data_IF_880361545503
#
_entry.id   IF_880361545503
#
_cell.length_a   1.000
_cell.length_b   1.000
_cell.length_c   1.000
_cell.angle_alpha   90.00
_cell.angle_beta   90.00
_cell.angle_gamma   90.00
#
_symmetry.space_group_name_H-M   'P 1'
#
loop_
_entity.id
_entity.type
_entity.pdbx_description
1 polymer ?
#
# COMPACT_ATOMS: atom_id res chain seq x y z
N UNK A 1 -2.25 -76.82 -6.58
CA UNK A 1 -3.53 -77.00 -6.67
C UNK A 1 -4.20 -76.13 -5.45
N UNK A 2 -4.85 -75.76 -6.57
CA UNK A 2 -6.12 -74.63 -5.66
C UNK A 2 -5.63 -73.28 -5.78
N UNK A 3 -5.91 -72.79 -6.29
CA UNK A 3 -6.89 -71.42 -5.97
C UNK A 3 -7.85 -71.26 -4.99
N UNK A 4 -8.45 -70.36 -3.99
CA UNK A 4 -9.84 -69.46 -4.08
C UNK A 4 -9.47 -68.48 -3.22
N UNK A 5 -9.80 -66.88 -3.77
CA UNK A 5 -9.97 -65.75 -3.25
C UNK A 5 -11.64 -65.42 -2.51
N UNK A 6 -11.06 -64.49 -1.21
CA UNK A 6 -12.16 -64.28 -0.82
C UNK A 6 -11.78 -63.49 -0.02
N UNK A 7 -11.64 -62.35 0.80
CA UNK A 7 -12.79 -61.55 0.17
C UNK A 7 -12.21 -59.87 0.69
N UNK A 8 -12.46 -58.43 -0.32
CA UNK A 8 -12.37 -57.27 0.52
C UNK A 8 -13.09 -57.03 1.49
N UNK A 9 -12.45 -56.53 2.73
CA UNK A 9 -13.58 -56.00 3.75
C UNK A 9 -12.70 -54.28 3.87
N UNK A 10 -13.71 -53.17 3.30
CA UNK A 10 -13.33 -52.17 3.58
C UNK A 10 -12.90 -51.76 4.95
N UNK A 11 -12.42 -50.81 5.67
CA UNK A 11 -12.51 -50.07 6.26
C UNK A 11 -11.61 -49.04 6.41
N UNK A 12 -11.64 -47.79 5.39
CA UNK A 12 -10.81 -46.77 5.29
C UNK A 12 -11.09 -45.56 6.64
N UNK A 13 -10.18 -46.32 7.58
CA UNK A 13 -9.81 -45.71 9.02
C UNK A 13 -8.73 -44.08 8.01
N UNK A 14 -9.87 -42.99 7.96
CA UNK A 14 -8.99 -42.05 7.06
C UNK A 14 -8.24 -41.22 8.08
N UNK A 15 -7.40 -41.19 7.01
CA UNK A 15 -6.09 -39.98 7.54
C UNK A 15 -6.78 -38.27 7.72
N UNK A 16 -7.17 -38.81 9.25
CA UNK A 16 -8.15 -37.38 9.27
C UNK A 16 -7.78 -37.06 10.61
N UNK A 17 -6.17 -35.96 10.74
CA UNK A 17 -6.45 -34.93 11.67
C UNK A 17 -5.17 -33.93 10.88
N UNK A 18 -5.16 -33.98 9.68
CA UNK A 18 -3.94 -32.87 8.90
C UNK A 18 -4.90 -32.41 8.47
N UNK A 19 -6.58 -31.96 8.66
CA UNK A 19 -6.91 -30.71 7.93
C UNK A 19 -7.92 -29.86 9.67
N UNK A 20 -6.78 -29.54 10.02
CA UNK A 20 -7.30 -28.20 10.75
C UNK A 20 -6.97 -27.24 9.57
N UNK A 21 -7.92 -26.85 9.19
CA UNK A 21 -7.63 -25.73 8.54
C UNK A 21 -6.61 -24.73 9.08
N UNK A 22 -5.24 -24.44 8.55
CA UNK A 22 -4.97 -23.21 9.24
C UNK A 22 -5.50 -22.40 8.58
N UNK A 23 -6.79 -21.33 9.41
CA UNK A 23 -7.39 -20.19 8.74
C UNK A 23 -5.63 -19.45 8.80
N UNK A 24 -5.21 -18.59 8.13
CA UNK A 24 -4.68 -17.92 8.00
C UNK A 24 -5.53 -16.34 7.95
N UNK A 25 -5.05 -16.04 8.64
CA UNK A 25 -5.38 -14.95 9.25
C UNK A 25 -5.63 -13.86 8.46
N UNK A 26 -5.80 -13.49 7.06
CA UNK A 26 -5.92 -12.58 5.98
C UNK A 26 -6.71 -11.65 6.79
N UNK A 27 -6.43 -11.11 8.21
CA UNK A 27 -6.88 -10.12 8.38
C UNK A 27 -6.51 -8.73 7.24
N UNK A 28 -7.37 -8.04 6.86
CA UNK A 28 -7.31 -6.44 5.99
C UNK A 28 -6.00 -6.01 6.92
N UNK A 29 -5.03 -5.43 5.78
CA UNK A 29 -3.95 -4.78 6.01
C UNK A 29 -4.29 -3.42 5.91
N UNK A 30 -5.69 -3.20 5.80
CA UNK A 30 -6.19 -1.47 5.90
C UNK A 30 -7.56 -1.39 6.15
N UNK A 31 -7.70 0.22 6.38
CA UNK A 31 -9.31 0.10 6.88
C UNK A 31 -9.64 1.11 6.22
N UNK A 32 -8.85 1.60 5.33
CA UNK A 32 -9.62 2.49 3.96
C UNK A 32 -9.17 2.02 2.66
N UNK A 33 -9.82 2.74 1.81
CA UNK A 33 -9.60 2.42 0.43
C UNK A 33 -9.26 4.26 -0.36
N UNK A 34 -8.41 4.28 -0.97
CA UNK A 34 -8.60 5.47 -1.83
C UNK A 34 -8.12 5.67 -2.88
N UNK A 35 -8.83 5.25 -3.86
CA UNK A 35 -9.09 5.67 -5.63
C UNK A 35 -7.99 6.82 -6.17
N UNK A 36 -7.14 6.78 -6.18
CA UNK A 36 -6.39 7.99 -6.75
C UNK A 36 -6.33 7.93 -8.27
N UNK A 37 -7.17 9.49 -8.82
CA UNK A 37 -7.35 9.57 -9.93
C UNK A 37 -6.30 10.03 -10.93
N UNK A 38 -6.05 8.99 -11.86
CA UNK A 38 -4.73 9.16 -12.55
C UNK A 38 -5.01 10.08 -13.76
N UNK A 39 -6.29 9.93 -14.23
CA UNK A 39 -6.99 11.03 -15.22
C UNK A 39 -6.75 12.01 -15.08
N UNK A 40 -6.61 12.47 -13.49
CA UNK A 40 -7.01 14.18 -13.11
C UNK A 40 -5.55 14.68 -12.87
N UNK A 41 -4.52 13.50 -12.56
CA UNK A 41 -3.14 13.92 -11.73
C UNK A 41 -2.43 13.36 -12.20
N UNK A 42 -2.17 13.23 -13.68
CA UNK A 42 -1.82 11.96 -14.34
C UNK A 42 0.00 11.89 -13.62
N UNK A 43 0.37 13.22 -13.68
CA UNK A 43 2.11 12.93 -12.92
C UNK A 43 2.30 12.47 -11.66
N UNK A 44 1.76 12.77 -10.85
CA UNK A 44 1.67 12.91 -9.58
C UNK A 44 1.24 11.36 -9.16
N UNK A 45 0.03 10.12 -10.29
CA UNK A 45 -0.55 9.41 -9.96
C UNK A 45 0.54 8.25 -10.93
N UNK A 46 1.26 8.75 -11.35
CA UNK A 46 2.31 7.74 -12.27
C UNK A 46 3.53 7.55 -11.07
N UNK A 47 3.89 8.62 -10.60
CA UNK A 47 4.74 9.08 -9.56
C UNK A 47 4.54 7.69 -8.45
N UNK A 48 3.11 7.69 -7.65
CA UNK A 48 2.64 6.58 -6.66
C UNK A 48 2.63 5.68 -7.22
N UNK A 49 1.99 5.44 -8.64
CA UNK A 49 2.31 3.92 -9.24
C UNK A 49 3.36 2.62 -9.32
N UNK A 50 4.32 3.67 -10.22
CA UNK A 50 5.88 3.47 -10.14
C UNK A 50 6.51 3.33 -8.99
N UNK A 51 6.65 4.42 -7.88
CA UNK A 51 6.96 3.80 -6.31
C UNK A 51 6.64 2.32 -6.05
N UNK A 52 5.04 2.00 -5.90
CA UNK A 52 4.59 0.98 -5.88
C UNK A 52 5.26 -0.55 -6.36
N UNK A 53 5.29 0.09 -7.14
CA UNK A 53 5.51 -0.93 -7.91
C UNK A 53 7.33 -1.49 -7.97
N UNK A 54 7.98 -0.61 -7.58
CA UNK A 54 9.50 -0.10 -6.91
C UNK A 54 9.17 -0.81 -5.62
N UNK A 55 8.55 -1.05 -4.88
CA UNK A 55 8.26 -1.95 -3.39
C UNK A 55 8.32 -0.71 -2.40
N UNK A 56 7.71 0.75 -2.60
CA UNK A 56 7.43 1.30 -1.97
C UNK A 56 5.90 1.31 -1.16
N UNK A 57 5.65 1.00 0.35
CA UNK A 57 4.46 0.71 0.73
C UNK A 57 3.20 1.35 -0.54
N UNK A 58 1.89 0.76 -0.76
CA UNK A 58 0.74 0.96 -1.41
C UNK A 58 -0.21 1.21 0.43
N UNK A 59 0.15 1.46 1.56
CA UNK A 59 -0.76 1.70 2.74
C UNK A 59 0.02 3.00 3.05
N UNK A 60 -0.71 3.75 3.36
CA UNK A 60 -0.39 4.66 3.99
C UNK A 60 -1.74 4.73 6.13
N UNK A 61 -0.20 4.76 7.04
CA UNK A 61 -1.09 5.06 8.31
C UNK A 61 -1.02 6.48 8.43
N UNK A 62 -1.79 7.04 8.75
CA UNK A 62 -1.85 8.18 9.10
C UNK A 62 -1.25 8.72 10.34
N UNK A 63 -0.12 9.23 10.39
CA UNK A 63 0.34 10.20 11.01
C UNK A 63 0.89 11.76 10.80
N UNK A 64 0.02 12.84 11.40
CA UNK A 64 0.04 14.16 10.76
C UNK A 64 0.94 14.56 11.67
N UNK A 65 1.56 14.16 12.68
CA UNK A 65 2.38 14.82 14.29
C UNK A 65 3.88 14.74 13.63
N UNK A 66 4.31 13.81 12.92
CA UNK A 66 5.60 13.41 12.29
C UNK A 66 5.64 13.83 10.64
N UNK A 67 5.14 14.78 9.98
CA UNK A 67 4.77 14.84 8.92
C UNK A 67 5.96 16.13 8.67
N UNK A 68 6.31 16.73 8.88
CA UNK A 68 6.96 17.78 8.88
C UNK A 68 8.95 17.18 9.09
N UNK A 69 9.16 16.45 10.01
CA UNK A 69 10.16 15.80 10.21
C UNK A 69 10.29 14.88 8.92
N UNK A 70 9.41 13.87 8.59
CA UNK A 70 9.53 12.90 7.43
C UNK A 70 9.78 13.75 5.93
N UNK A 71 9.25 15.12 6.15
CA UNK A 71 9.51 16.08 4.58
C UNK A 71 10.92 16.23 4.71
N UNK A 72 11.78 16.73 5.63
CA UNK A 72 13.27 17.39 5.53
C UNK A 72 14.20 15.79 5.71
N UNK A 73 13.44 14.70 6.30
CA UNK A 73 14.31 13.59 5.50
C UNK A 73 14.20 13.10 4.52
N UNK A 74 13.07 12.68 3.76
CA UNK A 74 13.02 12.84 2.31
C UNK A 74 13.49 13.62 1.24
N UNK A 75 13.11 14.64 1.99
CA UNK A 75 14.04 15.76 0.56
C UNK A 75 15.05 16.04 0.87
N UNK A 76 16.18 15.58 1.83
CA UNK A 76 17.50 15.87 2.37
C UNK A 76 18.16 15.95 0.67
N UNK A 77 18.92 16.94 0.42
CA UNK A 77 19.94 16.34 -0.78
C UNK A 77 19.35 16.81 -1.92
N UNK A 78 17.56 16.75 -2.17
CA UNK A 78 17.68 16.74 -3.33
C UNK A 78 17.15 18.46 -3.65
N UNK A 79 17.62 19.27 -4.24
CA UNK A 79 17.82 20.78 -4.78
C UNK A 79 16.00 20.77 -4.89
N UNK A 80 15.60 21.72 -4.68
CA UNK A 80 14.18 22.51 -5.34
C UNK A 80 14.67 22.95 -7.04
N UNK A 81 14.01 22.29 -7.46
CA UNK A 81 13.97 22.69 -9.49
C UNK A 81 12.84 23.95 -9.97
N UNK A 82 13.31 24.86 -10.58
CA UNK A 82 11.90 26.17 -10.80
C UNK A 82 11.15 25.47 -11.74
N UNK A 83 10.08 25.60 -11.26
CA UNK A 83 8.51 25.11 -12.26
C UNK A 83 8.45 23.88 -11.93
N UNK A 84 9.25 23.14 -10.59
CA UNK A 84 8.49 21.72 -10.26
C UNK A 84 8.44 21.62 -8.80
N UNK A 85 6.90 20.51 -7.94
CA UNK A 85 7.27 20.63 -6.85
C UNK A 85 8.04 19.56 -6.08
N UNK A 86 8.75 19.08 -5.18
CA UNK A 86 9.30 17.20 -4.93
C UNK A 86 7.68 16.77 -4.17
N UNK A 87 7.55 15.65 -5.24
CA UNK A 87 6.69 15.22 -4.52
C UNK A 87 7.33 13.78 -4.22
N UNK A 88 6.12 12.98 -2.88
CA UNK A 88 7.03 12.24 -1.93
C UNK A 88 5.88 10.59 -2.06
N UNK A 89 6.42 9.49 -2.47
CA UNK A 89 6.08 8.26 -1.76
C UNK A 89 6.85 7.17 -1.43
N UNK A 90 6.45 6.98 -0.23
CA UNK A 90 4.96 7.38 0.78
C UNK A 90 5.09 8.78 1.01
N UNK A 91 4.19 9.46 1.52
CA UNK A 91 3.81 10.67 1.50
C UNK A 91 4.11 11.07 3.24
N UNK A 92 4.58 12.37 3.56
CA UNK A 92 5.35 12.38 4.68
C UNK A 92 4.14 12.33 5.93
N UNK A 93 2.91 12.36 5.61
CA UNK A 93 1.33 12.62 6.43
C UNK A 93 1.73 11.21 7.32
N UNK A 94 2.36 10.28 6.29
CA UNK A 94 2.34 8.51 6.34
C UNK A 94 3.35 8.11 7.58
N UNK A 95 3.09 7.26 8.61
CA UNK A 95 4.16 6.90 9.21
C UNK A 95 5.24 5.96 8.27
N UNK A 96 4.87 5.92 7.23
CA UNK A 96 5.60 5.13 6.04
C UNK A 96 6.87 5.77 5.00
N UNK A 97 6.18 7.51 5.53
CA UNK A 97 6.89 8.18 4.75
C UNK A 97 8.54 8.69 5.02
N UNK A 98 9.00 8.93 4.84
CA UNK A 98 10.25 9.86 5.28
C UNK A 98 11.41 9.63 4.33
N UNK A 99 12.52 8.90 5.43
CA UNK A 99 13.72 8.45 4.69
C UNK A 99 13.39 7.35 3.77
N UNK A 100 13.82 7.38 2.73
CA UNK A 100 13.85 6.33 1.69
C UNK A 100 12.80 6.58 0.61
N UNK A 101 11.70 7.62 1.01
CA UNK A 101 10.21 7.35 0.64
C UNK A 101 11.15 7.83 -1.32
N UNK A 102 10.78 7.88 -2.45
CA UNK A 102 10.72 7.88 -3.70
C UNK A 102 10.48 9.65 -4.27
N UNK A 103 11.03 10.36 -4.64
CA UNK A 103 10.77 11.16 -4.95
C UNK A 103 11.10 11.81 -6.47
N UNK A 104 10.14 12.34 -6.63
CA UNK A 104 10.03 12.91 -8.21
C UNK A 104 9.20 14.11 -8.30
N UNK A 105 10.22 15.06 -9.21
CA UNK A 105 10.03 16.56 -9.69
C UNK A 105 8.68 16.21 -10.28
N UNK A 106 7.52 17.03 -10.12
CA UNK A 106 5.80 16.84 -10.67
C UNK A 106 5.60 18.43 -10.63
N UNK A 107 4.94 18.80 -12.29
CA UNK A 107 4.29 20.00 -12.22
C UNK A 107 3.63 20.76 -10.96
N UNK A 108 4.03 21.90 -10.69
CA UNK A 108 2.97 22.22 -9.27
C UNK A 108 1.37 22.65 -9.52
N UNK A 109 0.65 22.55 -10.69
CA UNK A 109 -0.88 22.57 -10.78
C UNK A 109 -1.31 20.75 -11.00
N UNK A 110 -0.23 19.64 -10.89
CA UNK A 110 -0.41 18.42 -10.81
C UNK A 110 -0.64 18.22 -9.62
N UNK A 111 0.42 18.24 -8.63
CA UNK A 111 1.22 18.05 -7.47
C UNK A 111 0.20 18.65 -6.19
N UNK A 112 0.05 20.14 -6.21
CA UNK A 112 -1.09 20.13 -5.73
C UNK A 112 -2.29 20.41 -5.56
N UNK A 113 -2.75 20.08 -6.77
CA UNK A 113 -4.06 19.89 -6.84
C UNK A 113 -4.30 18.27 -6.41
N UNK A 114 -3.27 17.09 -6.49
CA UNK A 114 -3.22 15.85 -6.08
C UNK A 114 -2.99 15.74 -4.41
N UNK A 115 -2.31 16.74 -4.16
CA UNK A 115 -2.14 16.91 -2.58
C UNK A 115 -3.27 17.64 -1.45
N UNK A 116 -3.99 18.46 -2.65
CA UNK A 116 -5.45 18.81 -2.26
C UNK A 116 -6.35 17.84 -1.97
N UNK A 117 -6.63 17.07 -2.89
CA UNK A 117 -7.54 16.30 -3.23
C UNK A 117 -7.01 14.85 -2.06
N UNK A 118 -6.29 14.39 -2.30
CA UNK A 118 -5.68 13.21 -0.85
C UNK A 118 -5.69 14.02 0.41
N UNK A 119 -5.95 15.25 1.14
CA UNK A 119 -6.04 15.59 1.93
C UNK A 119 -7.37 16.01 2.14
N UNK A 120 -8.49 16.85 1.56
CA UNK A 120 -9.72 16.40 1.40
C UNK A 120 -10.29 14.73 2.08
N UNK A 121 -9.92 13.93 0.60
CA UNK A 121 -10.19 12.59 1.12
C UNK A 121 -10.08 11.84 2.43
N UNK A 122 -8.63 12.36 2.69
CA UNK A 122 -8.31 11.74 4.09
C UNK A 122 -8.78 12.85 5.51
N UNK A 123 -9.55 14.11 5.54
CA UNK A 123 -9.85 15.12 6.28
C UNK A 123 -10.38 14.34 7.69
N UNK A 124 -11.36 13.55 6.89
CA UNK A 124 -12.17 12.55 8.30
C UNK A 124 -11.63 12.00 9.22
N UNK A 125 -10.57 11.18 8.08
CA UNK A 125 -9.92 10.16 9.05
C UNK A 125 -8.90 10.56 9.85
N UNK A 126 -9.32 9.82 11.69
CA UNK A 126 -8.03 9.97 12.00
C UNK A 126 -6.59 9.48 12.28
N UNK A 127 -5.75 10.00 12.81
CA UNK A 127 -4.22 9.51 12.92
C UNK A 127 -4.70 7.50 13.22
N UNK A 128 -3.41 6.67 12.64
CA UNK A 128 -3.91 5.46 12.90
C UNK A 128 -4.49 4.40 12.02
N UNK A 129 -5.59 5.33 11.03
CA UNK A 129 -6.02 5.06 10.08
C UNK A 129 -5.36 4.96 9.03
N UNK A 130 -4.94 3.18 8.37
CA UNK A 130 -4.22 2.60 7.25
C UNK A 130 -5.14 2.86 6.27
N UNK A 131 -4.93 3.77 5.38
CA UNK A 131 -5.40 3.73 3.85
C UNK A 131 -4.35 2.84 2.84
N UNK A 132 -5.11 2.29 2.29
CA UNK A 132 -4.53 1.55 0.63
C UNK A 132 -5.06 2.32 -0.34
N UNK A 133 -3.89 3.10 -0.92
CA UNK A 133 -4.04 3.67 -2.17
C UNK A 133 -4.18 2.62 -3.65
N UNK A 134 -5.11 3.12 -4.26
CA UNK A 134 -5.35 1.89 -5.80
C UNK A 134 -4.83 2.98 -6.71
N UNK A 135 -4.04 3.07 -7.97
CA UNK A 135 -3.96 4.48 -8.84
C UNK A 135 -5.14 3.83 -9.93
N UNK A 136 -5.62 4.57 -10.57
CA UNK A 136 -6.61 4.35 -11.59
C UNK A 136 -6.98 5.75 -12.44
#
# INVERSE_FOLDING_TARGET
>A
MKKWMAGLFLAAAVLLCLMVPQQIQGASSYDKVLYFPLSRYPETGSHIRDAIAEGHPDICTIDRDGADKRREESLKGIPTKPGYDRDEWPMAVCEEGGAGADVRYVTPSDNRGAGSWVGNQMSSYPDGTRVLFIVQ
#
